data_IF_751032552332
#
_entry.id   IF_751032552332
#
_cell.length_a   1.000
_cell.length_b   1.000
_cell.length_c   1.000
_cell.angle_alpha   90.00
_cell.angle_beta   90.00
_cell.angle_gamma   90.00
#
_symmetry.space_group_name_H-M   'P 1'
#
loop_
_entity.id
_entity.type
_entity.pdbx_description
1 polymer ?
#
# COMPACT_ATOMS: atom_id res chain seq x y z
N UNK A 1 6.70 12.96 5.52
CA UNK A 1 5.68 14.52 5.62
C UNK A 1 4.46 14.35 6.11
N UNK A 2 3.52 15.13 6.37
CA UNK A 2 2.35 15.18 6.83
C UNK A 2 1.48 14.22 6.28
N UNK A 3 1.07 14.31 5.05
CA UNK A 3 0.78 13.03 3.85
C UNK A 3 0.65 11.78 4.75
N UNK A 4 2.27 11.68 4.54
CA UNK A 4 2.86 10.22 4.82
C UNK A 4 1.86 9.19 6.07
N UNK A 5 1.89 10.52 6.97
CA UNK A 5 1.71 10.46 8.63
C UNK A 5 0.13 10.32 8.42
N UNK A 6 -0.91 11.09 7.92
CA UNK A 6 -2.29 10.73 7.77
C UNK A 6 -2.60 9.73 6.86
N UNK A 7 -1.98 9.44 5.98
CA UNK A 7 -2.04 8.17 4.91
C UNK A 7 -2.10 6.77 6.33
N UNK A 8 -0.86 6.79 7.17
CA UNK A 8 -0.39 5.67 7.55
C UNK A 8 -1.74 6.11 9.10
N UNK A 9 -2.58 6.88 9.48
CA UNK A 9 -3.26 6.93 10.28
C UNK A 9 -4.66 6.39 10.32
N UNK A 10 -5.08 7.03 8.55
CA UNK A 10 -6.08 6.50 7.76
C UNK A 10 -6.64 5.17 7.61
N UNK A 11 -4.74 5.17 7.16
CA UNK A 11 -4.50 3.25 7.11
C UNK A 11 -5.33 2.43 7.95
N UNK A 12 -4.33 2.80 9.13
CA UNK A 12 -4.56 1.72 10.25
C UNK A 12 -6.06 2.12 10.94
N UNK A 13 -7.09 3.27 11.17
CA UNK A 13 -8.40 2.94 10.90
C UNK A 13 -9.67 1.74 10.30
N UNK A 14 -8.95 2.11 8.68
CA UNK A 14 -9.58 1.27 7.53
C UNK A 14 -9.29 -0.60 8.22
N UNK A 15 -8.25 -0.65 8.74
CA UNK A 15 -7.61 -1.89 9.12
C UNK A 15 -8.87 -2.50 10.30
N UNK A 16 -8.99 -1.57 11.23
CA UNK A 16 -9.73 -2.67 12.09
C UNK A 16 -10.82 -1.92 11.82
N UNK A 17 -11.93 -1.95 10.16
CA UNK A 17 -12.92 -1.59 10.24
C UNK A 17 -13.28 -3.08 9.57
N UNK A 18 -14.45 -3.61 10.55
CA UNK A 18 -14.36 -5.39 10.20
C UNK A 18 -15.41 -5.62 8.52
N UNK A 19 -15.68 -4.30 8.17
CA UNK A 19 -16.39 -4.11 6.88
C UNK A 19 -15.05 -4.13 5.54
N UNK A 20 -14.24 -4.12 5.91
CA UNK A 20 -13.12 -3.36 4.75
C UNK A 20 -12.72 -4.80 4.85
N UNK A 21 -12.66 -5.28 3.64
CA UNK A 21 -11.54 -6.42 3.18
C UNK A 21 -10.41 -6.68 2.45
N UNK A 22 -10.02 -5.37 2.13
CA UNK A 22 -9.02 -5.07 1.06
C UNK A 22 -8.63 -3.64 1.41
N UNK A 23 -7.51 -3.16 1.42
CA UNK A 23 -6.54 -2.14 1.90
C UNK A 23 -5.89 -2.03 0.23
N UNK A 24 -6.19 -0.95 -0.15
CA UNK A 24 -5.37 -0.42 -0.99
C UNK A 24 -4.48 1.18 -0.91
N UNK A 25 -3.08 0.96 -1.14
CA UNK A 25 -2.30 2.26 -1.05
C UNK A 25 -1.80 2.65 -2.34
N UNK A 26 -1.66 4.10 -2.32
CA UNK A 26 -1.06 4.38 -3.71
C UNK A 26 0.03 5.43 -2.90
N UNK A 27 1.18 4.60 -2.94
CA UNK A 27 2.36 5.09 -2.40
C UNK A 27 3.82 4.91 -3.41
N UNK A 28 5.06 5.22 -2.78
CA UNK A 28 6.30 4.47 -3.45
C UNK A 28 7.16 4.66 -2.32
N UNK A 29 6.95 5.12 -1.30
CA UNK A 29 7.26 5.01 -0.32
C UNK A 29 7.63 4.19 1.08
N UNK A 30 8.41 3.70 1.34
CA UNK A 30 8.88 2.65 1.88
C UNK A 30 8.49 3.20 3.74
N UNK A 31 8.12 4.03 3.82
CA UNK A 31 7.89 4.29 4.95
C UNK A 31 6.48 3.59 5.74
N UNK A 32 5.62 3.37 4.78
CA UNK A 32 4.28 3.00 4.50
C UNK A 32 4.31 1.71 4.67
N UNK A 33 5.44 0.76 5.08
CA UNK A 33 5.55 -0.66 4.75
C UNK A 33 4.79 -1.02 6.22
N UNK A 34 5.42 -0.49 7.31
CA UNK A 34 4.04 -0.83 8.64
C UNK A 34 2.65 -1.21 8.43
N UNK A 35 2.27 -0.11 7.58
CA UNK A 35 0.52 -0.14 7.09
C UNK A 35 0.11 -1.91 6.46
N UNK A 36 0.72 -2.23 5.57
CA UNK A 36 0.33 -3.01 5.01
C UNK A 36 0.78 -4.37 5.68
N UNK A 37 1.79 -4.52 6.59
CA UNK A 37 2.35 -5.59 7.31
C UNK A 37 0.79 -5.55 8.87
N UNK A 38 0.78 -4.53 8.93
CA UNK A 38 -0.73 -4.36 10.00
C UNK A 38 -1.90 -5.24 9.22
N UNK A 39 -2.28 -4.48 8.15
CA UNK A 39 -3.40 -5.02 7.14
C UNK A 39 -3.25 -6.45 7.00
N UNK A 40 -2.37 -6.80 6.81
CA UNK A 40 -1.74 -8.20 6.83
C UNK A 40 -2.71 -9.17 7.82
N UNK A 41 -1.26 -8.65 9.21
CA UNK A 41 -1.84 -9.44 10.54
C UNK A 41 -3.25 -9.35 10.95
N UNK A 42 -4.04 -8.51 10.44
CA UNK A 42 -6.20 -8.81 10.35
C UNK A 42 -6.66 -9.02 9.41
N UNK A 43 -5.85 -10.06 8.43
CA UNK A 43 -6.41 -10.33 7.90
C UNK A 43 -6.97 -9.90 6.20
N UNK A 44 -6.59 -8.31 6.21
CA UNK A 44 -6.74 -8.19 5.38
C UNK A 44 -6.19 -8.19 4.02
N UNK A 45 -6.80 -8.22 2.70
CA UNK A 45 -6.03 -8.27 1.72
C UNK A 45 -5.89 -7.06 1.24
N UNK A 46 -4.00 -7.00 0.54
CA UNK A 46 -3.08 -5.61 0.23
C UNK A 46 -2.97 -5.58 -1.14
N UNK A 47 -3.35 -4.29 -1.79
CA UNK A 47 -2.96 -3.94 -2.87
C UNK A 47 -1.69 -2.80 -3.11
N UNK A 48 -0.91 -2.55 -4.08
CA UNK A 48 -0.10 -1.33 -3.84
C UNK A 48 -0.24 -0.74 -4.78
N UNK A 49 -0.21 0.57 -5.28
CA UNK A 49 0.14 0.94 -6.74
C UNK A 49 0.90 2.26 -6.59
N UNK A 50 1.76 1.56 -7.80
CA UNK A 50 3.03 2.29 -7.44
C UNK A 50 4.12 3.11 -8.66
N UNK A 51 4.41 4.06 -8.78
CA UNK A 51 5.14 4.54 -9.86
C UNK A 51 6.76 4.21 -10.05
N UNK A 52 7.31 4.01 -11.29
CA UNK A 52 8.56 4.11 -11.66
C UNK A 52 8.97 5.45 -12.35
N UNK A 53 9.79 5.98 -12.12
CA UNK A 53 11.29 5.28 -11.42
C UNK A 53 10.81 5.50 -9.95
N UNK A 54 11.54 4.84 -8.79
CA UNK A 54 11.63 4.69 -7.67
C UNK A 54 10.30 4.38 -7.02
N UNK A 55 9.76 3.57 -7.22
CA UNK A 55 9.00 2.34 -6.47
C UNK A 55 9.95 1.40 -5.54
N UNK A 56 9.48 1.63 -3.98
CA UNK A 56 9.95 0.66 -3.13
C UNK A 56 10.02 -0.67 -3.57
N UNK A 57 11.23 -1.44 -3.26
CA UNK A 57 11.08 -2.66 -3.53
C UNK A 57 10.71 -3.58 -2.41
N UNK A 58 11.11 -2.75 -0.89
CA UNK A 58 10.42 -3.66 0.18
C UNK A 58 9.03 -3.06 0.04
N UNK A 59 8.05 -2.16 -0.57
CA UNK A 59 6.49 -1.71 -0.85
C UNK A 59 6.21 -2.84 -1.57
N UNK A 60 6.97 -3.36 -3.17
CA UNK A 60 6.22 -4.54 -3.65
C UNK A 60 6.39 -5.73 -3.55
N UNK A 61 7.43 -5.94 -2.35
CA UNK A 61 7.34 -7.20 -1.61
C UNK A 61 6.20 -7.59 -0.23
N UNK A 62 5.96 -6.85 0.10
CA UNK A 62 4.93 -6.87 1.32
C UNK A 62 3.49 -6.29 0.67
N UNK A 63 3.31 -6.70 -0.19
CA UNK A 63 1.53 -6.45 -1.01
C UNK A 63 1.35 -8.02 -1.61
N UNK A 64 0.29 -8.09 -1.25
CA UNK A 64 -0.26 -9.27 -1.78
C UNK A 64 -0.45 -9.06 -3.66
N UNK A 65 -0.74 -7.96 -3.64
CA UNK A 65 -1.06 -7.36 -5.33
C UNK A 65 -0.40 -5.91 -5.51
N UNK A 66 0.47 -6.14 -6.51
CA UNK A 66 1.07 -4.90 -7.12
C UNK A 66 1.02 -4.46 -8.20
N UNK A 67 0.30 -3.16 -8.74
CA UNK A 67 -0.04 -2.18 -9.61
C UNK A 67 1.07 -1.45 -9.71
N UNK A 68 1.84 -1.17 -11.20
CA UNK A 68 3.06 0.04 -11.58
C UNK A 68 2.19 1.10 -12.56
N UNK A 69 2.61 2.03 -12.37
CA UNK A 69 2.78 3.06 -13.47
C UNK A 69 3.96 3.47 -13.94
N UNK A 70 3.89 2.88 -15.24
CA UNK A 70 5.26 2.13 -16.26
C UNK A 70 4.89 2.62 -17.24
N UNK A 71 6.19 4.01 -18.26
CA UNK A 71 5.44 4.11 -19.33
C UNK A 71 4.18 4.87 -19.43
N UNK A 72 3.84 5.52 -19.07
CA UNK A 72 1.90 5.73 -18.80
C UNK A 72 1.09 4.90 -19.05
N UNK A 73 1.31 3.71 -18.14
CA UNK A 73 0.47 2.53 -18.56
C UNK A 73 0.87 2.04 -17.20
N UNK A 74 -0.52 1.43 -16.73
CA UNK A 74 -0.57 0.67 -15.16
C UNK A 74 -0.33 -1.08 -15.61
N UNK A 75 0.81 -1.37 -14.89
CA UNK A 75 0.80 -2.76 -15.38
C UNK A 75 0.95 -3.55 -13.81
N UNK A 76 0.31 -5.09 -14.13
CA UNK A 76 0.03 -5.66 -13.08
C UNK A 76 1.51 -6.55 -13.07
N UNK A 77 2.05 -6.70 -11.65
CA UNK A 77 3.53 -7.65 -11.18
C UNK A 77 2.63 -8.72 -10.44
#
# INVERSE_FOLDING_TARGET
>A
SDVDVRMAVEGVDMIYNPVIDTLALVTRDADLKPVLMKAMEHGKETIIFGAEPGFSVALRNSADYVIVLRDGQYVTE
#
